data_IF_858599692858
#
_entry.id   IF_858599692858
#
_cell.length_a   1.000
_cell.length_b   1.000
_cell.length_c   1.000
_cell.angle_alpha   90.00
_cell.angle_beta   90.00
_cell.angle_gamma   90.00
#
_symmetry.space_group_name_H-M   'P 1'
#
loop_
_entity.id
_entity.type
_entity.pdbx_description
1 polymer ?
#
# COMPACT_ATOMS: atom_id res chain seq x y z
N UNK A 1 -11.30 -2.08 -27.09
CA UNK A 1 -11.02 -0.56 -27.18
C UNK A 1 -9.70 -0.54 -28.13
N UNK A 2 -9.86 0.13 -29.42
CA UNK A 2 -8.27 -0.27 -29.82
C UNK A 2 -8.03 1.34 -29.72
N UNK A 3 -6.73 1.33 -29.14
CA UNK A 3 -5.94 2.96 -28.57
C UNK A 3 -4.78 3.45 -29.71
N UNK A 4 -5.02 4.60 -29.93
CA UNK A 4 -3.31 5.83 -30.79
C UNK A 4 -2.63 5.42 -30.25
N UNK A 5 -1.41 5.21 -30.68
CA UNK A 5 0.32 5.63 -30.31
C UNK A 5 0.19 7.19 -29.25
N UNK A 6 -0.54 7.64 -29.60
CA UNK A 6 -0.57 9.24 -29.01
C UNK A 6 -1.64 8.70 -27.39
N UNK A 7 -2.55 8.21 -27.41
CA UNK A 7 -3.67 7.99 -26.55
C UNK A 7 -2.52 6.97 -25.06
N UNK A 8 -1.70 6.07 -26.30
CA UNK A 8 -1.57 5.40 -25.10
C UNK A 8 -0.08 5.85 -24.40
N UNK A 9 1.03 6.67 -25.05
CA UNK A 9 2.05 8.07 -24.31
C UNK A 9 1.51 8.33 -23.58
N UNK A 10 0.25 8.76 -23.17
CA UNK A 10 -0.51 10.05 -22.75
C UNK A 10 -1.02 9.17 -21.36
N UNK A 11 -1.53 7.80 -21.47
CA UNK A 11 -2.15 6.41 -20.48
C UNK A 11 -0.95 6.24 -19.60
N UNK A 12 -0.02 5.74 -20.32
CA UNK A 12 1.01 5.04 -19.89
C UNK A 12 2.61 6.10 -18.80
N UNK A 13 2.24 7.68 -19.45
CA UNK A 13 3.43 8.63 -19.17
C UNK A 13 4.59 8.89 -19.81
N UNK A 14 4.92 8.16 -20.96
CA UNK A 14 5.90 7.48 -21.49
C UNK A 14 5.43 8.86 -22.78
N UNK A 15 6.64 8.97 -23.65
CA UNK A 15 6.89 9.48 -25.31
C UNK A 15 6.51 8.19 -25.67
N UNK A 16 6.36 9.26 -27.22
CA UNK A 16 5.24 8.03 -28.11
C UNK A 16 6.73 7.56 -29.08
N UNK A 17 7.96 8.29 -29.10
CA UNK A 17 9.11 7.17 -29.41
C UNK A 17 8.99 6.18 -27.96
N UNK A 18 8.99 6.09 -27.21
CA UNK A 18 9.67 4.94 -26.30
C UNK A 18 8.30 3.57 -26.84
N UNK A 19 6.78 4.31 -26.95
CA UNK A 19 5.91 3.30 -27.63
C UNK A 19 6.26 2.57 -29.08
N UNK A 20 7.40 3.61 -29.45
CA UNK A 20 7.36 2.65 -31.17
C UNK A 20 8.13 2.16 -31.08
N UNK A 21 9.59 2.39 -30.14
CA UNK A 21 10.40 1.51 -30.18
C UNK A 21 10.49 0.11 -29.80
N UNK A 22 9.07 -0.22 -28.71
CA UNK A 22 8.54 -1.21 -28.71
C UNK A 22 7.17 -1.91 -29.27
N UNK A 23 7.34 -1.10 -30.21
CA UNK A 23 6.21 -2.13 -31.57
C UNK A 23 7.25 -2.52 -32.68
N UNK A 24 7.83 -3.48 -31.71
CA UNK A 24 8.34 -4.58 -33.22
C UNK A 24 8.02 -4.99 -34.39
N UNK A 25 8.28 -5.51 -35.23
CA UNK A 25 7.87 -5.64 -36.37
C UNK A 25 6.94 -7.54 -36.05
N UNK A 26 7.33 -8.18 -35.31
CA UNK A 26 6.38 -9.16 -34.54
C UNK A 26 5.06 -9.14 -33.87
N UNK A 27 5.64 -7.53 -33.65
CA UNK A 27 4.27 -7.20 -32.13
C UNK A 27 3.18 -6.42 -33.13
N UNK A 28 4.17 -5.63 -34.37
CA UNK A 28 3.36 -4.96 -35.68
C UNK A 28 1.89 -6.34 -36.30
N UNK A 29 2.84 -7.20 -36.62
CA UNK A 29 1.95 -7.98 -37.56
C UNK A 29 1.12 -8.92 -36.43
N UNK A 30 1.06 -8.55 -35.24
CA UNK A 30 -0.43 -9.30 -34.40
C UNK A 30 -1.09 -8.42 -33.74
N UNK A 31 -0.77 -7.45 -33.60
CA UNK A 31 -1.57 -6.40 -32.29
C UNK A 31 -1.63 -4.85 -33.04
N UNK A 32 -1.03 -4.30 -34.04
CA UNK A 32 -0.95 -3.39 -34.14
C UNK A 32 -2.24 -3.30 -36.14
N UNK A 33 -2.91 -2.38 -36.12
CA UNK A 33 -3.91 -2.36 -36.90
C UNK A 33 -3.81 -0.78 -37.71
N UNK A 34 -3.94 -1.00 -38.93
CA UNK A 34 -3.85 0.57 -40.10
C UNK A 34 -5.78 0.90 -39.86
N UNK A 35 -6.42 1.98 -39.07
CA UNK A 35 -6.98 2.23 -38.93
C UNK A 35 -7.52 4.02 -40.17
N UNK A 36 -8.59 3.86 -41.29
CA UNK A 36 -8.86 5.15 -41.61
C UNK A 36 -9.63 5.76 -40.77
N UNK A 37 -9.37 7.33 -40.30
CA UNK A 37 -9.84 7.76 -39.46
C UNK A 37 -9.99 9.31 -39.94
N UNK A 38 -11.46 9.72 -40.55
CA UNK A 38 -10.38 11.04 -41.30
C UNK A 38 -10.51 11.10 -42.35
N UNK A 39 -10.12 10.34 -43.34
CA UNK A 39 -9.58 10.41 -44.31
C UNK A 39 -8.11 9.64 -44.27
N UNK A 40 -7.45 9.91 -42.74
CA UNK A 40 -5.81 9.58 -42.72
C UNK A 40 -5.61 8.20 -41.99
N UNK A 41 -4.33 7.61 -42.70
CA UNK A 41 -4.59 6.19 -41.89
C UNK A 41 -3.80 6.16 -40.73
N UNK A 42 -4.17 5.58 -39.86
CA UNK A 42 -4.03 6.13 -38.05
C UNK A 42 -3.77 4.61 -37.93
N UNK A 43 -2.44 4.48 -37.36
CA UNK A 43 -1.76 3.49 -36.31
C UNK A 43 -2.50 3.37 -34.76
N UNK A 44 -3.05 1.91 -35.27
CA UNK A 44 -4.05 1.50 -33.70
C UNK A 44 -3.76 0.18 -32.98
N UNK A 45 -3.21 0.54 -31.53
CA UNK A 45 -2.89 -1.16 -31.04
C UNK A 45 -4.25 -1.91 -30.69
N UNK A 46 -4.38 -2.75 -30.41
CA UNK A 46 -5.40 -3.65 -30.42
C UNK A 46 -5.37 -3.97 -28.92
N UNK A 47 -6.59 -4.46 -28.21
CA UNK A 47 -6.39 -4.52 -26.41
C UNK A 47 -5.62 -5.25 -26.05
N UNK A 48 -4.98 -6.56 -26.93
CA UNK A 48 -4.24 -7.64 -26.44
C UNK A 48 -2.76 -6.87 -26.51
N UNK A 49 -2.59 -6.07 -27.42
CA UNK A 49 -1.18 -5.17 -27.45
C UNK A 49 -1.04 -4.21 -26.51
N UNK A 50 -2.43 -3.73 -25.93
CA UNK A 50 -2.57 -2.41 -24.92
C UNK A 50 -2.26 -3.46 -23.65
N UNK A 51 -2.36 -4.47 -22.90
CA UNK A 51 -2.15 -4.77 -22.28
C UNK A 51 -0.79 -5.45 -22.06
N UNK A 52 -0.30 -5.85 -22.78
CA UNK A 52 1.05 -6.27 -22.92
C UNK A 52 2.31 -4.90 -22.98
N UNK A 53 1.59 -3.63 -23.60
CA UNK A 53 2.57 -2.15 -23.26
C UNK A 53 2.19 -1.99 -21.85
N UNK A 54 0.94 -2.10 -21.58
CA UNK A 54 0.84 -1.59 -20.00
C UNK A 54 1.64 -2.31 -19.14
N UNK A 55 2.11 -3.56 -19.36
CA UNK A 55 2.81 -4.53 -18.30
C UNK A 55 3.88 -4.14 -18.65
N UNK A 56 4.73 -3.67 -19.47
CA UNK A 56 6.17 -3.69 -19.88
C UNK A 56 6.26 -2.18 -19.27
N UNK A 57 5.71 -1.28 -19.54
CA UNK A 57 5.67 0.17 -18.62
C UNK A 57 5.04 0.44 -17.35
N UNK A 58 4.25 -0.34 -17.22
CA UNK A 58 3.63 -0.15 -15.79
C UNK A 58 4.85 -1.11 -14.60
N UNK A 59 5.36 -2.00 -14.96
CA UNK A 59 6.43 -2.69 -14.40
C UNK A 59 7.84 -1.86 -13.92
N UNK A 60 7.96 -0.62 -14.63
CA UNK A 60 9.00 0.06 -14.55
C UNK A 60 9.06 0.80 -13.14
N UNK A 61 8.09 1.05 -12.16
CA UNK A 61 8.13 1.35 -10.69
C UNK A 61 8.90 0.73 -9.78
N UNK A 62 9.20 -0.76 -9.42
CA UNK A 62 9.74 -1.55 -9.19
C UNK A 62 10.77 -2.61 -9.63
N UNK A 63 11.30 -2.23 -11.01
CA UNK A 63 12.77 -2.82 -11.34
C UNK A 63 13.93 -2.04 -11.62
N UNK A 64 14.84 -2.23 -10.32
CA UNK A 64 16.08 -1.13 -11.34
C UNK A 64 16.74 -2.36 -12.07
N UNK A 65 16.58 -1.83 -13.18
CA UNK A 65 17.52 -2.98 -14.03
C UNK A 65 18.45 -3.69 -14.04
N UNK A 66 18.93 -4.46 -13.25
CA UNK A 66 20.05 -5.34 -13.22
C UNK A 66 19.64 -6.07 -14.92
N UNK A 67 20.42 -5.48 -16.05
CA UNK A 67 20.63 -6.14 -17.24
C UNK A 67 21.81 -6.64 -17.04
N UNK A 68 21.25 -8.01 -16.63
CA UNK A 68 22.61 -9.27 -16.86
C UNK A 68 22.09 -10.16 -18.46
N UNK A 69 22.95 -9.36 -19.21
CA UNK A 69 22.63 -9.66 -20.81
C UNK A 69 23.45 -10.97 -20.78
N UNK A 70 22.61 -12.42 -20.79
CA UNK A 70 23.03 -13.72 -20.91
C UNK A 70 22.14 -14.07 -22.56
N UNK A 71 23.29 -13.82 -23.34
CA UNK A 71 23.01 -14.16 -24.69
C UNK A 71 23.64 -15.99 -24.49
N UNK A 72 23.08 -16.46 -24.24
CA UNK A 72 23.27 -18.28 -24.81
C UNK A 72 21.72 -19.02 -24.97
N UNK A 73 21.96 -19.29 -26.21
CA UNK A 73 21.73 -20.29 -26.73
C UNK A 73 20.15 -21.47 -26.77
N UNK A 74 19.23 -20.69 -28.11
CA UNK A 74 18.12 -21.20 -28.20
C UNK A 74 18.44 -23.12 -28.00
N UNK A 75 17.25 -23.69 -27.27
CA UNK A 75 17.58 -25.29 -27.20
C UNK A 75 16.62 -25.63 -26.11
N UNK A 76 16.82 -24.83 -24.89
CA UNK A 76 16.23 -25.58 -23.54
C UNK A 76 15.11 -24.74 -22.99
N UNK A 77 14.78 -23.49 -23.73
CA UNK A 77 13.78 -22.43 -22.73
C UNK A 77 12.39 -22.70 -22.29
N UNK A 78 12.35 -24.00 -21.94
CA UNK A 78 10.44 -24.20 -21.49
C UNK A 78 11.09 -24.82 -20.00
N UNK A 79 12.02 -25.60 -20.19
CA UNK A 79 11.93 -26.09 -18.47
C UNK A 79 13.07 -25.06 -17.45
N UNK A 80 13.48 -24.09 -18.27
CA UNK A 80 14.42 -23.04 -17.28
C UNK A 80 13.08 -21.91 -16.46
N UNK A 81 12.46 -21.62 -17.83
CA UNK A 81 11.06 -20.94 -17.45
C UNK A 81 10.46 -21.57 -16.54
N UNK A 82 9.67 -22.80 -16.29
CA UNK A 82 9.04 -23.40 -15.12
C UNK A 82 9.57 -23.32 -13.81
N UNK A 83 11.18 -23.65 -13.94
CA UNK A 83 11.75 -23.82 -12.46
C UNK A 83 11.79 -22.21 -12.03
N UNK A 84 11.92 -21.34 -12.64
CA UNK A 84 11.86 -20.13 -12.74
C UNK A 84 10.77 -19.76 -12.24
N UNK A 85 9.48 -19.76 -12.77
CA UNK A 85 7.95 -19.53 -12.43
C UNK A 85 7.53 -20.06 -11.00
N UNK A 86 8.60 -21.70 -10.61
CA UNK A 86 8.03 -22.31 -9.82
C UNK A 86 8.48 -21.30 -8.59
N UNK A 87 10.29 -21.28 -8.47
CA UNK A 87 10.73 -19.89 -7.34
C UNK A 87 10.17 -19.09 -7.09
N UNK A 88 9.51 -18.46 -8.44
CA UNK A 88 8.77 -17.23 -7.46
C UNK A 88 7.35 -17.41 -6.70
N UNK A 89 6.75 -18.43 -7.27
CA UNK A 89 5.62 -18.83 -6.58
C UNK A 89 5.99 -19.10 -5.22
N UNK A 90 7.25 -19.92 -5.19
CA UNK A 90 7.36 -20.49 -3.57
C UNK A 90 7.44 -18.68 -2.68
N UNK A 91 8.41 -17.90 -3.49
CA UNK A 91 8.62 -16.75 -2.73
C UNK A 91 7.37 -15.91 -2.26
N UNK A 92 6.55 -16.09 -3.70
CA UNK A 92 5.08 -14.81 -3.19
C UNK A 92 4.42 -15.65 -2.56
N UNK A 93 4.62 -17.04 -2.16
CA UNK A 93 3.63 -17.69 -0.99
C UNK A 93 4.30 -17.52 0.52
N UNK A 94 5.79 -17.49 0.45
CA UNK A 94 6.71 -16.81 1.49
C UNK A 94 6.07 -15.89 2.21
N UNK A 95 6.29 -14.53 1.05
CA UNK A 95 5.65 -13.28 1.13
C UNK A 95 4.14 -12.88 1.87
N UNK A 96 3.19 -14.08 1.25
CA UNK A 96 1.83 -13.89 1.35
C UNK A 96 1.77 -14.75 3.01
N UNK A 97 2.51 -15.24 3.27
CA UNK A 97 2.43 -16.07 4.87
C UNK A 97 2.52 -15.22 5.76
N UNK A 98 4.14 -14.14 5.53
CA UNK A 98 4.89 -13.39 6.54
C UNK A 98 3.89 -12.31 6.74
N UNK A 99 3.45 -11.92 5.44
CA UNK A 99 2.30 -10.55 5.54
C UNK A 99 0.68 -10.44 6.49
N UNK A 100 0.07 -12.59 6.36
CA UNK A 100 -1.01 -12.79 6.84
C UNK A 100 -0.42 -12.81 8.67
N UNK A 101 0.51 -13.55 8.92
CA UNK A 101 1.47 -13.20 10.19
C UNK A 101 1.22 -11.94 11.11
N UNK A 102 1.72 -10.74 10.06
CA UNK A 102 1.78 -9.49 10.64
C UNK A 102 0.37 -9.07 10.66
N UNK A 103 -0.67 -9.85 9.75
CA UNK A 103 -2.02 -8.84 9.92
C UNK A 103 -2.71 -9.32 11.47
N UNK A 104 -2.80 -10.98 11.51
CA UNK A 104 -2.81 -11.29 12.64
C UNK A 104 -2.33 -11.06 14.36
N UNK A 105 -1.02 -10.45 14.08
CA UNK A 105 -0.48 -9.98 15.12
C UNK A 105 -0.91 -8.73 15.62
N UNK A 106 -0.95 -7.33 14.35
CA UNK A 106 -1.94 -6.31 14.23
C UNK A 106 -3.47 -6.26 14.99
N UNK A 107 -3.74 -7.11 14.15
CA UNK A 107 -5.76 -7.53 14.98
C UNK A 107 -5.42 -8.05 16.59
N UNK A 108 -4.59 -8.68 16.74
CA UNK A 108 -3.89 -9.07 18.38
C UNK A 108 -3.99 -7.64 19.04
N UNK A 109 -3.03 -6.82 18.86
CA UNK A 109 -2.76 -5.86 19.30
C UNK A 109 -4.29 -4.75 19.77
N UNK A 110 -4.80 -4.32 18.27
CA UNK A 110 -6.15 -3.80 18.20
C UNK A 110 -6.85 -4.45 18.98
N UNK A 111 -7.05 -5.59 19.06
CA UNK A 111 -8.10 -6.67 20.30
C UNK A 111 -7.93 -6.03 21.76
N UNK A 112 -6.23 -6.22 22.44
CA UNK A 112 -5.79 -5.78 23.22
C UNK A 112 -6.38 -4.10 23.80
N UNK A 113 -6.07 -3.19 22.58
CA UNK A 113 -5.88 -1.94 23.19
C UNK A 113 -7.46 -1.26 23.17
N UNK A 114 -8.83 -2.33 22.26
CA UNK A 114 -10.23 -1.83 22.90
C UNK A 114 -10.47 -2.29 24.01
N UNK A 115 -9.92 -3.51 24.76
CA UNK A 115 -9.88 -4.34 25.48
C UNK A 115 -9.56 -3.21 26.95
N UNK A 116 -8.46 -2.86 26.52
CA UNK A 116 -7.68 -1.80 27.77
C UNK A 116 -8.81 -0.65 27.70
N UNK A 117 -9.34 0.09 26.47
CA UNK A 117 -9.95 1.09 26.74
C UNK A 117 -11.16 0.91 27.22
N UNK A 118 -11.98 -0.35 27.28
CA UNK A 118 -13.12 -0.67 27.71
C UNK A 118 -12.99 -0.74 29.36
N UNK A 119 -11.92 -0.98 29.64
CA UNK A 119 -11.30 -0.95 31.04
C UNK A 119 -11.02 0.10 31.94
N UNK A 120 -10.48 1.26 31.12
CA UNK A 120 -10.03 2.77 30.96
C UNK A 120 -11.56 3.11 31.43
N UNK A 121 -12.69 3.30 30.63
CA UNK A 121 -13.77 3.90 30.46
C UNK A 121 -14.78 3.56 31.90
N UNK A 122 -14.63 2.08 32.01
CA UNK A 122 -15.74 1.56 33.32
C UNK A 122 -15.02 2.13 34.41
N UNK A 123 -13.47 1.93 34.44
CA UNK A 123 -12.99 3.02 35.84
C UNK A 123 -13.30 4.29 35.85
N UNK A 124 -13.26 4.99 34.89
CA UNK A 124 -13.58 6.38 34.98
C UNK A 124 -14.76 6.52 35.15
N UNK A 125 -15.62 6.05 34.80
CA UNK A 125 -17.02 5.58 35.24
C UNK A 125 -16.98 5.80 36.75
N UNK A 126 -16.63 4.46 37.44
CA UNK A 126 -16.84 4.36 38.77
C UNK A 126 -16.22 5.47 39.66
N UNK A 127 -15.07 6.18 39.10
CA UNK A 127 -14.26 6.93 39.92
C UNK A 127 -15.85 8.40 39.92
N UNK A 128 -16.01 8.73 38.75
CA UNK A 128 -17.06 9.72 38.75
C UNK A 128 -18.69 9.02 39.67
N UNK A 129 -18.64 8.14 39.75
CA UNK A 129 -19.72 7.95 40.51
C UNK A 129 -19.08 7.83 41.96
N UNK A 130 -18.57 7.63 42.23
CA UNK A 130 -17.62 7.57 43.46
C UNK A 130 -17.65 9.17 44.00
N UNK A 131 -17.34 10.33 43.17
CA UNK A 131 -16.85 11.29 43.26
C UNK A 131 -18.03 12.32 43.30
N UNK A 132 -19.54 11.56 42.68
CA UNK A 132 -20.63 12.60 42.96
C UNK A 132 -21.20 11.98 43.85
N UNK A 133 -20.88 10.51 44.66
CA UNK A 133 -21.49 10.27 45.89
C UNK A 133 -20.86 11.34 47.08
N UNK A 134 -20.08 11.31 46.48
CA UNK A 134 -18.80 12.30 47.56
C UNK A 134 -19.24 13.69 48.22
N UNK A 135 -19.94 14.59 47.02
CA UNK A 135 -20.09 15.83 46.77
C UNK A 135 -21.43 15.58 47.67
N UNK A 136 -22.38 14.48 47.70
CA UNK A 136 -23.78 15.05 48.18
C UNK A 136 -23.26 14.65 49.72
N UNK A 137 -22.68 14.09 50.32
CA UNK A 137 -22.45 13.62 51.50
C UNK A 137 -21.56 14.99 52.26
N UNK A 138 -21.03 15.65 51.84
CA UNK A 138 -20.20 16.75 52.32
C UNK A 138 -20.23 18.42 52.38
N UNK A 139 -21.45 18.25 51.90
CA UNK A 139 -22.67 19.31 52.18
C UNK A 139 -23.30 19.79 53.97
N UNK A 140 -22.46 18.74 54.09
CA UNK A 140 -23.32 19.02 56.00
C UNK A 140 -22.07 19.25 56.66
N UNK A 141 -20.84 19.32 57.16
CA UNK A 141 -19.68 20.15 57.66
C UNK A 141 -19.09 21.54 57.42
N UNK A 142 -19.70 22.36 58.43
CA UNK A 142 -19.12 23.63 59.16
C UNK A 142 -18.19 24.24 58.21
N UNK A 143 -18.56 25.35 58.55
CA UNK A 143 -17.72 26.75 58.25
C UNK A 143 -17.03 27.01 59.39
N UNK A 144 -15.78 27.69 58.57
CA UNK A 144 -14.68 28.40 59.56
C UNK A 144 -13.18 27.56 59.80
N UNK A 145 -12.76 28.35 58.95
CA UNK A 145 -11.53 29.27 59.46
C UNK A 145 -10.56 28.94 57.95
N UNK A 146 -9.86 30.58 57.99
CA UNK A 146 -9.21 30.65 57.70
C UNK A 146 -7.49 30.28 58.29
N UNK A 147 -6.73 29.74 57.24
CA UNK A 147 -5.22 30.00 57.26
C UNK A 147 -4.47 29.34 56.44
N UNK A 148 -3.69 30.25 55.62
CA UNK A 148 -2.08 29.81 55.22
C UNK A 148 -1.81 28.71 55.27
N UNK A 149 -0.84 28.03 54.18
CA UNK A 149 0.24 27.72 54.11
C UNK A 149 0.67 26.99 52.79
N UNK A 150 1.41 28.21 51.73
CA UNK A 150 2.68 28.47 51.15
C UNK A 150 2.34 26.72 50.17
N UNK A 151 2.61 27.52 48.95
CA UNK A 151 2.81 26.77 47.37
C UNK A 151 4.11 25.76 47.46
N UNK A 152 4.52 24.74 47.79
CA UNK A 152 5.39 24.12 47.20
C UNK A 152 5.35 23.54 45.98
N UNK A 153 5.50 24.04 44.79
CA UNK A 153 5.72 23.46 43.11
C UNK A 153 7.00 22.24 43.70
N UNK A 154 6.46 21.50 43.38
CA UNK A 154 7.81 20.27 43.68
C UNK A 154 7.57 20.18 42.07
N UNK A 155 8.62 20.15 41.32
CA UNK A 155 9.04 20.24 39.70
C UNK A 155 9.38 18.58 40.00
N UNK A 156 8.94 17.65 39.36
CA UNK A 156 9.20 16.53 39.38
C UNK A 156 9.75 15.95 37.80
N UNK A 157 10.92 16.37 37.86
CA UNK A 157 11.30 15.76 36.60
C UNK A 157 11.41 15.62 35.22
N UNK A 158 11.86 16.10 33.77
CA UNK A 158 12.09 15.95 32.91
C UNK A 158 13.36 15.23 32.59
N UNK A 159 13.17 13.71 32.49
CA UNK A 159 14.29 12.93 31.79
C UNK A 159 14.13 12.65 30.70
N UNK A 160 14.88 13.06 30.01
CA UNK A 160 15.40 12.39 28.45
C UNK A 160 15.83 10.79 28.06
#
# INVERSE_FOLDING_TARGET
MSKTIRELADEFGVSKQAIRKKLDENFRANYVQTVTRNGVQTLVVTDSGYLLLKQHFNSGNNHKSGRKLLASNTGNKGADTVELLKEQLSIKDKQIKEKDDQLKAMQKLLDQSQQLHLIAEKKIEAIKAITSNQSDSNNHSDFRSKNDLKEKKSVWWHFW
#
